data_IF_964706267597
#
_entry.id   IF_964706267597
#
_cell.length_a   1.000
_cell.length_b   1.000
_cell.length_c   1.000
_cell.angle_alpha   90.00
_cell.angle_beta   90.00
_cell.angle_gamma   90.00
#
_symmetry.space_group_name_H-M   'P 1'
#
loop_
_entity.id
_entity.type
_entity.pdbx_description
1 polymer ?
#
# COMPACT_ATOMS: atom_id res chain seq x y z
N UNK A 1 25.55 -16.82 37.79
CA UNK A 1 25.56 -16.32 36.05
C UNK A 1 24.21 -15.43 35.44
N UNK A 2 24.21 -14.58 35.48
CA UNK A 2 23.12 -13.64 35.37
C UNK A 2 22.97 -13.31 33.96
N UNK A 3 21.48 -13.90 33.88
CA UNK A 3 21.73 -13.41 32.12
C UNK A 3 20.65 -11.82 32.19
N UNK A 4 20.89 -11.16 31.86
CA UNK A 4 20.65 -9.58 31.80
C UNK A 4 19.09 -9.79 30.16
N UNK A 5 17.79 -9.60 31.04
CA UNK A 5 17.03 -9.66 29.99
C UNK A 5 17.08 -8.37 29.27
N UNK A 6 17.77 -8.38 28.09
CA UNK A 6 17.47 -6.84 26.92
C UNK A 6 16.16 -6.47 26.62
N UNK A 7 15.59 -5.62 26.86
CA UNK A 7 14.25 -4.76 26.28
C UNK A 7 14.86 -4.72 24.95
N UNK A 8 14.06 -5.12 23.89
CA UNK A 8 13.62 -4.73 22.84
C UNK A 8 12.69 -3.73 22.67
N UNK A 9 12.79 -2.75 21.81
CA UNK A 9 11.48 -1.51 21.68
C UNK A 9 10.55 -2.22 19.97
N UNK A 10 9.61 -2.16 20.36
CA UNK A 10 8.88 -2.21 19.60
C UNK A 10 8.39 -1.47 18.01
N UNK A 11 8.84 -2.09 17.25
CA UNK A 11 8.71 -1.41 16.05
C UNK A 11 7.68 -0.85 15.19
N UNK A 12 7.81 0.39 14.63
CA UNK A 12 6.22 1.24 14.27
C UNK A 12 5.82 0.29 12.81
N UNK A 13 4.48 -0.38 12.94
CA UNK A 13 4.40 -0.93 11.70
C UNK A 13 3.92 0.29 10.07
N UNK A 14 4.91 -0.67 8.99
CA UNK A 14 4.87 0.61 8.25
C UNK A 14 2.97 0.99 8.11
N UNK A 15 2.91 2.29 7.76
CA UNK A 15 1.63 2.98 7.36
C UNK A 15 0.80 2.45 5.93
N UNK A 16 -0.04 1.75 5.90
CA UNK A 16 -0.67 1.13 4.59
C UNK A 16 -1.51 2.41 3.84
N UNK A 17 -1.27 2.56 2.73
CA UNK A 17 -1.94 3.51 1.82
C UNK A 17 -2.93 3.24 1.80
N UNK A 18 -4.00 4.32 2.14
CA UNK A 18 -5.73 4.04 1.49
C UNK A 18 -6.20 4.48 0.03
N UNK A 19 -6.68 3.75 -0.25
CA UNK A 19 -7.28 4.29 -1.98
C UNK A 19 -8.53 4.28 -1.97
N UNK A 20 -9.15 5.39 -2.26
CA UNK A 20 -10.54 5.43 -2.56
C UNK A 20 -10.95 5.46 -3.91
N UNK A 21 -11.93 4.01 -3.74
CA UNK A 21 -12.30 4.04 -5.67
C UNK A 21 -13.29 4.71 -5.79
N UNK A 22 -13.12 6.14 -6.96
CA UNK A 22 -14.66 6.94 -7.33
C UNK A 22 -15.36 6.40 -8.38
N UNK A 23 -14.50 5.61 -9.36
CA UNK A 23 -15.24 5.07 -10.58
C UNK A 23 -15.03 3.40 -10.55
N UNK A 24 -16.65 3.19 -11.40
CA UNK A 24 -17.04 1.38 -11.18
C UNK A 24 -16.60 0.93 -12.73
N UNK A 25 -15.75 2.13 -13.63
CA UNK A 25 -15.20 1.36 -14.71
C UNK A 25 -13.82 0.37 -14.25
N UNK A 26 -13.63 0.03 -15.42
CA UNK A 26 -12.57 -1.17 -15.44
C UNK A 26 -11.37 -0.21 -16.18
N UNK A 27 -10.86 0.61 -15.60
CA UNK A 27 -9.57 0.99 -16.17
C UNK A 27 -8.45 0.96 -15.73
N UNK A 28 -6.84 0.33 -15.77
CA UNK A 28 -5.69 0.41 -14.80
C UNK A 28 -5.36 1.54 -14.53
N UNK A 29 -4.34 1.69 -13.29
CA UNK A 29 -4.13 2.82 -12.91
C UNK A 29 -2.88 3.14 -13.78
N UNK A 30 -2.92 4.61 -14.07
CA UNK A 30 -2.22 5.11 -15.42
C UNK A 30 -0.02 5.56 -15.31
N UNK A 31 -0.01 5.19 -13.89
CA UNK A 31 1.13 5.70 -13.54
C UNK A 31 1.66 4.72 -11.96
N UNK A 32 2.01 3.21 -11.95
CA UNK A 32 2.66 2.43 -11.19
C UNK A 32 3.73 3.13 -10.39
N UNK A 33 4.40 4.61 -10.41
CA UNK A 33 5.42 4.86 -9.69
C UNK A 33 5.25 5.85 -8.91
N UNK A 34 4.18 6.60 -9.21
CA UNK A 34 3.51 8.07 -8.36
C UNK A 34 3.11 7.42 -7.10
N UNK A 35 2.75 6.72 -6.72
CA UNK A 35 1.50 6.56 -5.31
C UNK A 35 0.88 6.77 -5.54
N UNK A 36 -0.02 7.15 -6.09
CA UNK A 36 -1.40 7.64 -6.29
C UNK A 36 -2.52 6.76 -6.86
N UNK A 37 -3.99 6.62 -6.71
CA UNK A 37 -4.51 5.90 -7.41
C UNK A 37 -4.81 6.45 -8.64
N UNK A 38 -4.67 6.50 -9.65
CA UNK A 38 -5.12 7.64 -10.94
C UNK A 38 -4.88 6.56 -12.23
N UNK A 39 -6.27 6.64 -12.75
CA UNK A 39 -6.38 6.13 -14.34
C UNK A 39 -5.68 7.02 -15.29
N UNK A 40 -5.13 7.98 -15.02
CA UNK A 40 -4.63 9.07 -15.45
C UNK A 40 -5.70 9.83 -16.45
N UNK A 41 -6.94 9.86 -15.67
CA UNK A 41 -7.99 10.43 -16.24
C UNK A 41 -8.76 11.38 -15.17
N UNK A 42 -8.24 11.18 -14.17
CA UNK A 42 -8.49 11.73 -12.81
C UNK A 42 -9.79 10.90 -12.10
N UNK A 43 -9.59 9.60 -12.21
CA UNK A 43 -10.73 8.31 -11.68
C UNK A 43 -9.87 7.40 -11.13
N UNK A 44 -9.90 6.79 -9.81
CA UNK A 44 -9.50 5.22 -8.94
C UNK A 44 -10.48 4.83 -9.15
N UNK A 45 -10.01 3.53 -10.16
CA UNK A 45 -11.14 2.16 -10.32
C UNK A 45 -10.68 1.40 -9.35
N UNK A 46 -11.56 0.23 -8.79
CA UNK A 46 -10.82 -1.14 -8.25
C UNK A 46 -9.92 -1.73 -8.97
N UNK A 47 -9.50 -1.83 -10.18
CA UNK A 47 -8.69 -2.32 -10.98
C UNK A 47 -7.19 -1.60 -11.10
N UNK A 48 -7.32 -0.11 -10.54
CA UNK A 48 -6.31 0.55 -10.65
C UNK A 48 -5.79 1.00 -8.98
N UNK A 49 -6.93 0.68 -7.91
CA UNK A 49 -6.55 0.53 -6.38
C UNK A 49 -5.87 -1.04 -6.27
N UNK A 50 -6.01 -2.04 -6.64
CA UNK A 50 -5.37 -3.54 -6.67
C UNK A 50 -3.86 -3.38 -7.40
N UNK A 51 -3.72 -2.79 -8.10
CA UNK A 51 -2.53 -2.50 -8.67
C UNK A 51 -1.87 -1.60 -8.18
N UNK A 52 -2.24 -0.87 -7.34
CA UNK A 52 -1.47 0.19 -6.52
C UNK A 52 -1.12 -0.40 -5.24
N UNK A 53 -1.90 -1.01 -4.44
CA UNK A 53 -1.47 -1.94 -3.11
C UNK A 53 -0.72 -2.78 -3.24
N UNK A 54 -0.48 -3.45 -4.75
CA UNK A 54 0.14 -4.64 -5.20
C UNK A 54 1.39 -3.74 -5.32
N UNK A 55 1.51 -3.12 -5.61
CA UNK A 55 3.01 -2.03 -6.26
C UNK A 55 3.60 -1.08 -5.26
N UNK A 56 2.32 -0.36 -3.91
CA UNK A 56 2.79 -0.34 -2.49
C UNK A 56 3.70 -1.58 -1.75
N UNK A 57 4.10 -2.59 -2.17
CA UNK A 57 5.04 -3.55 -1.63
C UNK A 57 3.85 -4.01 -0.98
N UNK A 58 3.32 -5.55 -1.36
CA UNK A 58 2.43 -6.58 -0.52
C UNK A 58 3.15 -7.16 0.12
N UNK A 59 3.96 -6.41 1.27
CA UNK A 59 5.19 -6.56 2.38
C UNK A 59 4.17 -6.18 3.96
N UNK A 60 4.00 -8.03 4.11
CA UNK A 60 4.58 -8.46 5.18
C UNK A 60 3.44 -9.27 5.48
N UNK A 61 3.57 -11.10 5.04
CA UNK A 61 3.30 -12.21 5.81
C UNK A 61 4.35 -13.65 5.98
N UNK A 62 5.37 -12.36 6.60
CA UNK A 62 6.12 -13.24 7.73
C UNK A 62 6.27 -13.42 8.99
#
# INVERSE_FOLDING_TARGET
MAALLAFRPASAAPALPMFTVDSNSDVPDGNLGDGVCDTGAGACTLRAVVMRANASGGAERD
#
